data_IF_928532582089
#
_entry.id   IF_928532582089
#
_cell.length_a   1.000
_cell.length_b   1.000
_cell.length_c   1.000
_cell.angle_alpha   90.00
_cell.angle_beta   90.00
_cell.angle_gamma   90.00
#
_symmetry.space_group_name_H-M   'P 1'
#
loop_
_entity.id
_entity.type
_entity.pdbx_description
1 polymer ?
#
# COMPACT_ATOMS: atom_id res chain seq x y z
N UNK A 1 0.94 5.79 11.38
CA UNK A 1 -0.13 7.25 11.96
C UNK A 1 -0.83 6.81 10.72
N UNK A 2 -2.02 6.85 10.95
CA UNK A 2 -3.51 7.70 9.71
C UNK A 2 -3.69 8.95 9.27
N UNK A 3 -3.04 8.46 7.92
CA UNK A 3 -3.80 10.23 6.49
C UNK A 3 -5.05 9.68 6.61
N UNK A 4 -6.39 10.92 7.04
CA UNK A 4 -7.37 10.68 6.68
C UNK A 4 -7.27 11.39 5.83
N UNK A 5 -7.80 11.12 4.49
CA UNK A 5 -8.98 12.02 3.93
C UNK A 5 -10.37 11.44 4.42
N UNK A 6 -11.42 12.01 4.83
CA UNK A 6 -12.61 11.63 5.14
C UNK A 6 -13.11 10.38 4.95
N UNK A 7 -12.40 9.48 3.82
CA UNK A 7 -13.41 8.29 3.29
C UNK A 7 -12.21 7.39 3.40
N UNK A 8 -10.81 7.34 3.53
CA UNK A 8 -9.48 6.61 3.41
C UNK A 8 -8.49 6.92 4.49
N UNK A 9 -8.65 5.97 5.13
CA UNK A 9 -7.53 5.65 6.24
C UNK A 9 -6.48 4.57 5.68
N UNK A 10 -5.11 5.24 5.32
CA UNK A 10 -3.97 4.03 5.78
C UNK A 10 -3.19 3.92 6.90
N UNK A 11 -3.30 2.88 7.45
CA UNK A 11 -1.73 2.44 7.83
C UNK A 11 -0.59 1.46 7.70
N UNK A 12 0.86 2.02 8.08
CA UNK A 12 1.72 1.78 7.58
C UNK A 12 2.67 0.81 8.92
N UNK A 13 2.95 -0.12 8.44
CA UNK A 13 3.73 -1.12 9.54
C UNK A 13 5.36 -1.30 8.67
N UNK A 14 6.34 -0.89 9.33
CA UNK A 14 7.32 -0.74 8.87
C UNK A 14 7.91 -2.32 9.47
N UNK A 15 8.92 -3.00 8.38
CA UNK A 15 9.29 -4.35 8.49
C UNK A 15 10.91 -4.26 7.88
N UNK A 16 11.45 -3.18 7.39
CA UNK A 16 13.13 -3.38 6.97
C UNK A 16 13.54 -4.57 7.11
N UNK A 17 12.66 -5.80 6.30
CA UNK A 17 12.90 -7.67 6.19
C UNK A 17 13.32 -8.08 4.90
N UNK A 18 14.69 -7.29 4.49
CA UNK A 18 15.73 -7.83 3.06
C UNK A 18 14.77 -7.11 2.48
N UNK A 19 14.16 -7.84 1.31
CA UNK A 19 12.98 -6.47 -0.04
C UNK A 19 11.98 -6.13 0.67
N UNK A 20 11.45 -6.81 1.73
CA UNK A 20 9.84 -5.84 2.32
C UNK A 20 10.40 -5.00 2.90
N UNK A 21 9.88 -3.62 2.80
CA UNK A 21 10.28 -2.21 3.48
C UNK A 21 8.80 -2.12 4.63
N UNK A 22 7.80 -2.61 4.26
CA UNK A 22 6.67 -2.04 5.11
C UNK A 22 5.42 -2.95 4.80
N UNK A 23 4.52 -3.14 5.20
CA UNK A 23 3.12 -3.38 5.12
C UNK A 23 2.09 -2.34 5.03
N UNK A 24 1.25 -2.01 4.37
CA UNK A 24 -0.34 -1.32 4.73
C UNK A 24 -0.96 -1.72 4.91
N UNK A 25 -2.08 -1.60 5.04
CA UNK A 25 -3.60 -1.67 5.76
C UNK A 25 -4.23 -0.98 4.98
N UNK A 26 -5.37 -0.77 3.96
CA UNK A 26 -6.12 0.54 3.85
C UNK A 26 -7.37 0.09 4.22
N UNK A 27 -8.35 1.34 5.21
CA UNK A 27 -9.76 1.17 5.03
C UNK A 27 -10.65 2.47 4.12
N UNK A 28 -11.19 2.02 3.58
CA UNK A 28 -11.92 2.58 2.83
C UNK A 28 -13.75 3.07 3.18
N UNK A 29 -13.83 4.09 3.57
CA UNK A 29 -15.18 3.90 3.96
C UNK A 29 -15.99 4.17 2.58
N UNK A 30 -17.39 2.78 2.39
CA UNK A 30 -18.26 2.83 2.08
C UNK A 30 -19.88 3.32 1.90
N UNK A 31 -20.57 3.31 1.06
CA UNK A 31 -21.76 4.45 0.75
C UNK A 31 -22.76 3.32 1.45
N UNK A 32 -22.63 1.79 1.60
CA UNK A 32 -23.80 0.88 1.96
C UNK A 32 -23.41 0.04 3.14
N UNK A 33 -21.61 -0.53 3.49
CA UNK A 33 -21.29 -1.41 4.27
C UNK A 33 -20.51 -0.58 5.13
N UNK A 34 -20.38 0.61 5.81
CA UNK A 34 -19.29 1.12 6.34
C UNK A 34 -17.88 0.68 6.17
N UNK A 35 -16.92 0.29 6.69
CA UNK A 35 -15.43 0.77 6.08
C UNK A 35 -15.26 -0.89 5.65
N UNK A 36 -14.95 -0.85 4.82
CA UNK A 36 -13.47 -1.92 4.17
C UNK A 36 -12.38 -1.95 4.49
N UNK A 37 -12.18 -2.90 5.18
CA UNK A 37 -10.48 -3.22 5.17
C UNK A 37 -9.87 -3.69 4.50
N UNK A 38 -8.84 -3.47 3.43
CA UNK A 38 -7.94 -4.38 2.63
C UNK A 38 -6.57 -4.54 3.48
N UNK A 39 -6.59 -5.63 4.05
CA UNK A 39 -4.93 -6.02 4.72
C UNK A 39 -3.90 -6.40 3.41
N UNK A 40 -2.51 -5.96 4.55
CA UNK A 40 -1.30 -6.61 3.42
C UNK A 40 -0.37 -6.42 2.10
N UNK A 41 -1.03 -4.98 1.82
CA UNK A 41 -0.25 -4.07 0.75
C UNK A 41 1.50 -4.26 1.15
N UNK A 42 1.96 -4.52 -0.20
CA UNK A 42 3.17 -5.23 0.64
C UNK A 42 4.00 -3.75 -0.16
N UNK A 43 5.24 -3.24 0.50
CA UNK A 43 5.98 -2.14 -0.06
C UNK A 43 7.42 -2.61 0.44
N UNK A 44 7.97 -2.82 -1.09
CA UNK A 44 9.25 -3.20 -1.19
C UNK A 44 9.93 -2.39 -2.27
N UNK A 45 11.42 -3.03 -1.88
CA UNK A 45 12.53 -2.30 -2.97
C UNK A 45 12.46 -3.31 -4.24
N UNK A 46 12.21 -2.05 -5.25
CA UNK A 46 12.58 -2.77 -6.57
C UNK A 46 13.64 -2.23 -7.50
N UNK A 47 14.29 -3.36 -8.14
CA UNK A 47 15.50 -3.07 -8.93
C UNK A 47 15.49 -2.38 -10.21
N UNK A 48 13.56 -1.76 -10.25
CA UNK A 48 13.21 -0.96 -11.64
C UNK A 48 12.84 0.53 -11.00
N UNK A 49 13.13 1.53 -11.37
CA UNK A 49 12.73 2.67 -11.03
C UNK A 49 10.94 2.51 -11.36
N UNK A 50 10.50 2.60 -10.49
CA UNK A 50 8.94 3.17 -10.36
C UNK A 50 8.79 4.31 -10.99
N UNK A 51 8.06 4.21 -12.41
CA UNK A 51 7.84 5.68 -13.04
C UNK A 51 7.20 6.59 -12.74
N UNK A 52 5.72 6.29 -11.89
CA UNK A 52 4.97 6.99 -11.09
C UNK A 52 5.32 7.29 -9.76
N UNK A 53 6.28 6.42 -9.08
CA UNK A 53 6.47 7.43 -8.01
C UNK A 53 7.89 8.02 -7.88
N UNK A 54 8.55 7.31 -9.05
CA UNK A 54 10.18 8.22 -9.01
C UNK A 54 10.71 7.91 -8.24
N UNK A 55 10.61 6.55 -7.70
CA UNK A 55 11.55 6.22 -6.91
C UNK A 55 11.45 4.29 -6.99
N UNK A 56 12.78 3.27 -6.40
CA UNK A 56 12.99 2.07 -6.42
C UNK A 56 12.28 1.51 -5.56
N UNK A 57 10.70 1.76 -5.46
CA UNK A 57 9.99 1.14 -4.19
C UNK A 57 8.60 0.71 -5.41
N UNK A 58 7.68 -0.05 -5.06
CA UNK A 58 6.66 -1.38 -5.63
C UNK A 58 5.85 -1.15 -4.68
N UNK A 59 4.77 -1.07 -4.91
CA UNK A 59 3.16 -0.84 -3.68
C UNK A 59 2.83 -2.28 -4.58
N UNK A 60 2.06 -3.02 -3.78
CA UNK A 60 1.24 -4.11 -4.51
C UNK A 60 0.48 -4.94 -3.34
N UNK A 61 -0.58 -5.02 -4.08
CA UNK A 61 -1.68 -5.96 -2.82
C UNK A 61 -0.95 -7.39 -3.03
N UNK A 62 -1.06 -7.89 -1.74
CA UNK A 62 -0.70 -8.98 -0.81
C UNK A 62 -1.21 -10.13 -2.53
N UNK A 63 -0.53 -10.95 -2.86
CA UNK A 63 -0.79 -12.44 -3.21
C UNK A 63 -1.01 -13.52 -3.13
N UNK A 64 -1.84 -14.43 -3.35
CA UNK A 64 -2.19 -15.71 -3.04
C UNK A 64 -1.90 -16.64 -4.10
N UNK A 65 -1.33 -17.59 -3.57
CA UNK A 65 -1.13 -19.02 -4.57
C UNK A 65 -2.37 -19.66 -4.52
N UNK A 66 -3.21 -19.19 -5.78
CA UNK A 66 -4.12 -20.37 -6.06
C UNK A 66 -4.18 -21.55 -7.18
N UNK A 67 -4.20 -22.74 -6.80
CA UNK A 67 -3.81 -23.63 -7.95
C UNK A 67 -2.23 -23.26 -8.97
N UNK A 68 -1.20 -22.80 -8.22
CA UNK A 68 -0.16 -22.73 -9.05
C UNK A 68 -0.12 -21.43 -9.38
N UNK A 69 -0.92 -20.93 -9.08
CA UNK A 69 -1.33 -19.30 -10.33
C UNK A 69 -1.06 -18.70 -8.71
N UNK A 70 -0.26 -17.38 -9.09
CA UNK A 70 0.12 -16.47 -8.24
C UNK A 70 -1.02 -15.36 -8.40
N UNK A 71 -2.45 -14.98 -7.59
CA UNK A 71 -3.27 -14.14 -7.71
C UNK A 71 -3.25 -12.94 -6.57
N UNK A 72 -3.35 -12.01 -7.18
CA UNK A 72 -3.65 -10.77 -6.76
C UNK A 72 -4.85 -10.62 -5.65
N UNK A 73 -4.82 -10.13 -4.63
CA UNK A 73 -5.69 -10.37 -3.49
C UNK A 73 -7.41 -9.57 -3.81
N UNK A 74 -6.66 -8.07 -4.50
CA UNK A 74 -7.53 -7.39 -4.80
C UNK A 74 -7.20 -6.77 -5.98
N UNK A 75 -8.36 -6.65 -6.77
CA UNK A 75 -8.22 -6.16 -8.40
C UNK A 75 -8.74 -4.40 -8.18
N UNK A 76 -8.29 -3.66 -9.03
CA UNK A 76 -8.73 -2.60 -9.37
C UNK A 76 -9.35 -2.35 -10.17
N UNK A 77 -10.14 -2.18 -10.73
CA UNK A 77 -10.95 -1.92 -11.89
C UNK A 77 -10.53 -0.65 -13.28
N UNK A 78 -10.46 0.57 -11.73
CA UNK A 78 -9.88 1.70 -12.81
C UNK A 78 -8.61 2.08 -12.41
N UNK A 79 -8.01 1.90 -13.29
CA UNK A 79 -6.21 1.98 -13.04
C UNK A 79 -5.61 3.38 -12.58
N UNK A 80 -6.16 4.14 -12.96
CA UNK A 80 -5.90 5.66 -12.71
C UNK A 80 -6.81 6.05 -10.79
N UNK A 81 -7.33 5.23 -10.76
CA UNK A 81 -7.75 4.98 -9.34
C UNK A 81 -7.23 4.33 -8.33
N UNK A 82 -6.50 3.09 -9.06
CA UNK A 82 -5.51 2.76 -8.10
C UNK A 82 -3.75 3.31 -8.02
N UNK A 83 -3.71 4.56 -9.30
CA UNK A 83 -2.58 5.18 -9.01
C UNK A 83 -2.43 6.19 -7.73
N UNK A 84 -3.37 6.59 -7.94
CA UNK A 84 -4.09 7.75 -7.24
C UNK A 84 -3.78 6.97 -5.54
N UNK A 85 -4.48 5.89 -5.18
CA UNK A 85 -4.15 5.39 -4.06
C UNK A 85 -2.77 4.46 -3.44
N UNK A 86 -2.04 4.15 -4.75
CA UNK A 86 -0.48 4.15 -4.48
C UNK A 86 0.24 5.06 -4.12
N UNK A 87 -0.34 6.41 -4.91
CA UNK A 87 0.34 6.93 -4.09
C UNK A 87 0.25 7.92 -2.98
N UNK A 88 -0.85 7.86 -2.42
CA UNK A 88 -1.41 7.83 -0.97
C UNK A 88 -0.42 6.77 0.40
N UNK A 89 -0.42 5.97 -0.33
CA UNK A 89 -0.02 4.69 0.44
C UNK A 89 1.34 5.22 0.76
N UNK A 90 2.00 5.52 -0.43
CA UNK A 90 3.67 5.95 -0.88
C UNK A 90 3.85 6.83 0.63
N UNK A 91 3.03 7.66 0.55
CA UNK A 91 3.01 9.21 1.27
C UNK A 91 3.21 8.98 2.40
N UNK A 92 2.07 7.30 3.14
CA UNK A 92 1.73 7.06 4.52
C UNK A 92 2.85 6.65 4.54
N UNK A 93 3.86 6.16 3.74
CA UNK A 93 4.99 5.42 3.98
C UNK A 93 6.09 6.26 4.13
N UNK A 94 6.50 7.28 3.35
CA UNK A 94 7.14 8.08 3.81
C UNK A 94 7.37 9.06 5.19
N UNK A 95 5.87 9.25 5.47
CA UNK A 95 5.99 9.77 6.61
C UNK A 95 5.96 8.95 8.17
N UNK A 96 5.69 7.60 7.93
CA UNK A 96 5.89 6.73 8.96
C UNK A 96 7.38 6.05 8.97
N UNK A 97 8.21 6.09 7.99
CA UNK A 97 9.43 6.47 7.73
C UNK A 97 10.45 7.19 8.49
N UNK A 98 10.10 8.42 7.77
CA UNK A 98 10.73 9.94 8.32
C UNK A 98 10.54 10.04 9.76
N UNK A 99 9.26 9.69 10.32
CA UNK A 99 8.81 9.79 12.06
C UNK A 99 9.90 8.37 12.86
N UNK A 100 9.89 7.39 12.09
CA UNK A 100 10.97 5.60 12.40
C UNK A 100 12.41 6.55 12.80
N UNK A 101 12.98 7.52 11.45
CA UNK A 101 14.40 7.79 11.94
C UNK A 101 14.52 9.11 13.06
N UNK A 102 13.79 9.35 13.49
CA UNK A 102 13.51 10.53 15.01
C UNK A 102 13.71 9.71 16.24
N UNK A 103 13.56 8.47 16.04
CA UNK A 103 13.49 7.95 17.24
C UNK A 103 14.67 7.24 17.89
#
# INVERSE_FOLDING_TARGET
MEMSDEHVKIRVFIKDKGNLLANATISLETVYFGFITIKDFQIWRSQNLNSRLQEYINIKPLQRNVYGKWLDRVFFEDTEKWYELEAKIYDAYFMARSKASDK
#
